data_IF_225533378584
#
_entry.id   IF_225533378584
#
_cell.length_a   1.000
_cell.length_b   1.000
_cell.length_c   1.000
_cell.angle_alpha   90.00
_cell.angle_beta   90.00
_cell.angle_gamma   90.00
#
_symmetry.space_group_name_H-M   'P 1'
#
loop_
_entity.id
_entity.type
_entity.pdbx_description
1 polymer ?
#
# COMPACT_ATOMS: atom_id res chain seq x y z
N UNK A 1 10.40 -3.48 4.29
CA UNK A 1 9.03 -4.20 3.62
C UNK A 1 8.34 -4.49 4.70
N UNK A 2 7.34 -5.57 4.17
CA UNK A 2 6.56 -6.57 5.44
C UNK A 2 6.36 -8.23 5.08
N UNK A 3 5.76 -9.17 5.69
CA UNK A 3 5.16 -10.38 5.05
C UNK A 3 3.92 -10.17 5.62
N UNK A 4 2.85 -10.99 4.81
CA UNK A 4 1.56 -11.25 5.23
C UNK A 4 1.38 -12.30 4.23
N UNK A 5 1.50 -13.65 4.47
CA UNK A 5 0.78 -14.99 3.73
C UNK A 5 1.01 -15.71 4.72
N UNK A 6 -0.02 -16.95 4.08
CA UNK A 6 0.01 -18.34 4.74
C UNK A 6 0.60 -19.39 4.13
N UNK A 7 0.89 -18.92 3.04
CA UNK A 7 1.50 -19.72 1.78
C UNK A 7 3.12 -20.14 2.37
N UNK A 8 3.37 -21.13 2.00
CA UNK A 8 4.72 -21.86 1.98
C UNK A 8 5.55 -22.28 1.01
N UNK A 9 6.00 -21.72 0.52
CA UNK A 9 6.83 -21.71 -1.10
C UNK A 9 7.84 -23.24 -0.18
N UNK A 10 8.56 -24.13 -1.20
CA UNK A 10 9.61 -24.84 -1.13
C UNK A 10 9.83 -25.48 -2.70
N UNK A 11 11.23 -26.30 -2.64
CA UNK A 11 11.95 -26.47 -3.73
C UNK A 11 13.36 -25.96 -3.97
N UNK A 12 13.84 -26.64 -5.15
CA UNK A 12 15.07 -25.69 -5.59
C UNK A 12 15.32 -24.24 -5.73
N UNK A 13 14.26 -23.76 -6.45
CA UNK A 13 14.45 -22.34 -6.72
C UNK A 13 14.78 -21.18 -5.56
N UNK A 14 14.68 -21.81 -4.46
CA UNK A 14 14.54 -21.45 -2.83
C UNK A 14 16.16 -21.42 -2.57
N UNK A 15 17.01 -22.07 -3.35
CA UNK A 15 18.10 -21.80 -3.34
C UNK A 15 19.08 -21.02 -3.52
N UNK A 16 18.74 -20.03 -4.31
CA UNK A 16 18.96 -18.40 -5.10
C UNK A 16 17.85 -17.56 -4.82
N UNK A 17 18.22 -17.29 -3.44
CA UNK A 17 17.05 -16.15 -3.10
C UNK A 17 17.05 -14.71 -3.73
N UNK A 18 16.52 -14.40 -3.71
CA UNK A 18 16.07 -12.72 -3.85
C UNK A 18 16.63 -11.81 -3.15
N UNK A 19 15.80 -12.23 -1.56
CA UNK A 19 16.86 -11.47 -0.74
C UNK A 19 16.63 -11.89 0.29
N UNK A 20 17.80 -11.23 0.85
CA UNK A 20 18.06 -11.48 2.23
C UNK A 20 17.16 -10.53 3.62
N UNK A 21 16.73 -10.85 4.71
CA UNK A 21 16.05 -10.21 5.42
C UNK A 21 16.78 -10.27 7.24
N UNK A 22 16.25 -9.84 8.24
CA UNK A 22 16.76 -9.83 9.11
C UNK A 22 16.89 -11.06 9.76
N UNK A 23 18.36 -10.75 10.70
CA UNK A 23 19.01 -12.47 10.59
C UNK A 23 19.32 -13.31 9.59
N UNK A 24 19.76 -12.58 8.86
CA UNK A 24 20.44 -13.23 7.62
C UNK A 24 18.87 -14.97 7.19
N UNK A 25 17.81 -14.29 7.58
CA UNK A 25 16.93 -15.48 6.69
C UNK A 25 16.67 -14.96 5.28
N UNK A 26 17.05 -16.09 4.44
CA UNK A 26 16.28 -15.74 3.28
C UNK A 26 14.80 -15.63 2.46
N UNK A 27 14.44 -14.91 2.12
CA UNK A 27 13.00 -15.39 1.17
C UNK A 27 13.32 -15.12 -0.46
N UNK A 28 12.40 -15.13 -0.83
CA UNK A 28 12.15 -15.21 -2.20
C UNK A 28 13.07 -16.53 -3.53
N UNK A 29 13.05 -16.12 -4.61
CA UNK A 29 13.87 -16.60 -5.26
C UNK A 29 14.00 -16.04 -6.46
N UNK A 30 15.26 -16.19 -7.19
CA UNK A 30 15.58 -15.64 -8.85
C UNK A 30 15.42 -16.61 -9.72
N UNK A 31 15.47 -16.41 -10.89
CA UNK A 31 15.63 -18.05 -11.89
C UNK A 31 17.08 -17.54 -12.34
N UNK A 32 17.52 -18.80 -12.69
CA UNK A 32 19.17 -18.89 -12.67
C UNK A 32 19.31 -17.78 -14.01
N UNK A 33 18.18 -17.57 -15.26
CA UNK A 33 18.73 -16.87 -16.54
C UNK A 33 17.79 -15.47 -16.02
N UNK A 34 18.04 -14.79 -14.49
CA UNK A 34 17.63 -13.68 -14.11
C UNK A 34 16.75 -12.89 -14.72
N UNK A 35 15.50 -14.08 -15.23
CA UNK A 35 14.43 -13.28 -15.93
C UNK A 35 13.44 -13.24 -14.87
N UNK A 36 13.02 -13.89 -13.90
CA UNK A 36 11.85 -14.16 -12.66
C UNK A 36 12.31 -13.78 -11.88
N UNK A 37 11.66 -13.38 -10.90
CA UNK A 37 11.91 -13.01 -9.58
C UNK A 37 10.25 -13.14 -8.49
N UNK A 38 10.61 -13.66 -7.05
CA UNK A 38 9.44 -13.52 -6.52
C UNK A 38 9.79 -13.51 -5.21
N UNK A 39 9.03 -13.27 -3.87
CA UNK A 39 9.38 -12.54 -2.80
C UNK A 39 8.11 -12.58 -2.47
N UNK A 40 7.73 -12.95 -1.05
CA UNK A 40 7.06 -12.48 -0.33
C UNK A 40 7.13 -11.32 0.69
N UNK A 41 7.85 -10.27 0.22
CA UNK A 41 8.28 -9.41 0.75
C UNK A 41 7.52 -8.27 0.19
N UNK A 42 5.92 -7.98 1.10
CA UNK A 42 5.74 -6.37 0.38
C UNK A 42 6.06 -5.34 0.45
N UNK A 43 5.94 -4.02 0.24
CA UNK A 43 6.66 -2.87 0.41
C UNK A 43 8.04 -2.15 -0.44
N UNK A 44 8.46 -3.58 -1.08
CA UNK A 44 9.64 -3.25 -2.53
C UNK A 44 9.62 -2.55 -3.23
N UNK A 45 8.33 -1.91 -3.97
CA UNK A 45 8.05 -0.72 -4.84
C UNK A 45 7.81 0.51 -4.04
N UNK A 46 7.77 0.58 -2.96
CA UNK A 46 7.05 1.47 -2.14
C UNK A 46 8.61 1.82 -1.57
N UNK A 47 9.36 1.59 -1.12
CA UNK A 47 10.57 1.84 -1.05
C UNK A 47 11.73 2.16 -1.56
N UNK A 48 12.41 3.45 -1.78
CA UNK A 48 13.00 3.73 -3.15
C UNK A 48 14.01 3.28 -3.80
N UNK A 49 14.98 2.54 -2.50
CA UNK A 49 16.16 2.20 -3.30
C UNK A 49 15.72 1.02 -3.62
N UNK A 50 14.82 0.03 -2.89
CA UNK A 50 14.46 -1.29 -3.43
C UNK A 50 13.90 -0.96 -4.85
N UNK A 51 12.72 -0.46 -4.71
CA UNK A 51 12.48 -0.10 -6.24
C UNK A 51 13.60 -0.09 -6.94
N UNK A 52 14.27 1.21 -7.19
CA UNK A 52 15.22 1.45 -7.91
C UNK A 52 16.40 0.27 -8.39
N UNK A 53 16.36 0.01 -7.27
CA UNK A 53 16.86 -1.22 -7.79
C UNK A 53 16.32 -2.78 -8.87
N UNK A 54 15.08 -2.80 -8.35
CA UNK A 54 14.10 -3.71 -9.04
C UNK A 54 13.52 -2.99 -10.41
N UNK A 55 13.70 -1.85 -10.92
CA UNK A 55 13.65 -0.92 -12.23
C UNK A 55 15.01 -1.18 -12.88
N UNK A 56 15.92 -1.12 -12.41
CA UNK A 56 17.79 -1.67 -12.64
C UNK A 56 17.59 -2.90 -13.12
N UNK A 57 17.10 -3.90 -12.41
CA UNK A 57 17.02 -5.23 -12.58
C UNK A 57 16.35 -6.07 -14.12
N UNK A 58 14.92 -4.84 -14.09
CA UNK A 58 14.35 -4.85 -15.26
C UNK A 58 14.90 -4.12 -16.49
N UNK A 59 16.17 -3.71 -16.16
CA UNK A 59 16.76 -2.97 -17.77
C UNK A 59 16.47 -1.23 -17.66
N UNK A 60 15.66 -0.35 -16.41
CA UNK A 60 15.63 0.99 -16.69
C UNK A 60 17.33 1.33 -16.12
N UNK A 61 18.09 2.07 -16.94
CA UNK A 61 19.30 2.68 -16.99
C UNK A 61 19.66 3.35 -15.65
N UNK A 62 18.40 4.18 -15.54
CA UNK A 62 19.29 5.28 -14.74
C UNK A 62 17.71 5.30 -13.94
N UNK A 63 17.01 4.59 -12.72
CA UNK A 63 16.18 4.85 -11.87
C UNK A 63 16.32 5.80 -10.78
N UNK A 64 15.20 6.45 -11.13
CA UNK A 64 14.45 7.98 -9.88
C UNK A 64 14.14 7.62 -8.75
N UNK A 65 14.79 8.25 -8.23
CA UNK A 65 14.02 7.25 -6.39
C UNK A 65 12.88 8.42 -6.33
N UNK A 66 11.61 7.79 -6.20
CA UNK A 66 10.20 8.25 -6.23
C UNK A 66 10.06 8.45 -4.84
N UNK A 67 9.63 9.62 -3.98
CA UNK A 67 9.28 9.14 -2.51
C UNK A 67 7.60 9.18 -2.73
N UNK A 68 7.63 7.84 -2.70
CA UNK A 68 5.99 7.01 -3.04
C UNK A 68 5.31 7.17 -1.43
N UNK A 69 5.74 7.91 -0.21
CA UNK A 69 5.01 8.13 1.04
C UNK A 69 4.79 9.32 0.72
N UNK A 70 5.72 10.74 0.37
CA UNK A 70 5.41 11.68 -0.08
C UNK A 70 3.99 11.84 -0.76
N UNK A 71 3.99 11.15 -2.30
CA UNK A 71 2.79 10.86 -3.25
C UNK A 71 1.79 10.72 -2.87
N UNK A 72 1.66 9.55 -1.98
CA UNK A 72 0.54 8.97 -1.32
C UNK A 72 -0.20 10.27 -0.56
N UNK A 73 0.37 10.67 0.65
CA UNK A 73 -0.03 11.56 1.25
C UNK A 73 -0.57 12.56 0.53
N UNK A 74 0.31 13.36 -0.36
CA UNK A 74 -0.20 14.67 -1.23
C UNK A 74 -1.44 13.99 -1.95
N UNK A 75 -1.85 12.50 -2.11
CA UNK A 75 -2.96 12.26 -2.71
C UNK A 75 -4.49 11.95 -1.87
N UNK A 76 -3.81 11.93 -0.49
CA UNK A 76 -4.98 11.86 0.42
C UNK A 76 -5.63 13.59 0.43
N UNK A 77 -4.35 14.32 0.32
CA UNK A 77 -4.82 15.46 1.25
C UNK A 77 -5.60 15.83 0.12
N UNK A 78 -5.13 15.85 -1.10
CA UNK A 78 -5.92 16.33 -2.37
C UNK A 78 -7.69 15.82 -2.27
N UNK A 79 -7.66 14.52 -1.95
CA UNK A 79 -8.76 14.03 -1.71
C UNK A 79 -10.01 14.35 -0.29
N UNK A 80 -9.18 14.98 0.49
CA UNK A 80 -9.71 15.38 1.48
C UNK A 80 -9.71 16.77 1.27
N UNK A 81 -9.33 17.65 0.68
CA UNK A 81 -10.04 18.85 0.37
C UNK A 81 -11.40 19.02 -1.03
N UNK A 82 -11.24 17.88 -1.80
CA UNK A 82 -12.32 17.95 -2.83
C UNK A 82 -13.60 17.07 -2.10
N UNK A 83 -13.24 16.45 -0.87
CA UNK A 83 -14.51 15.92 -0.17
C UNK A 83 -15.25 17.02 0.50
N UNK A 84 -14.30 17.97 1.88
CA UNK A 84 -14.41 18.97 1.76
C UNK A 84 -15.63 20.28 1.23
N UNK A 85 -14.83 20.37 0.42
CA UNK A 85 -15.51 21.33 -0.76
C UNK A 85 -16.90 20.95 -1.50
N UNK A 86 -16.78 19.53 -1.40
CA UNK A 86 -18.22 19.20 -2.10
C UNK A 86 -19.53 18.72 -0.85
N UNK A 87 -18.86 18.39 -0.08
CA UNK A 87 -19.86 17.85 1.02
C UNK A 87 -19.89 18.60 2.43
N UNK A 88 -20.82 18.39 3.08
CA UNK A 88 -21.20 19.54 4.53
C UNK A 88 -20.84 18.31 5.30
N UNK A 89 -19.44 17.95 5.55
CA UNK A 89 -18.97 17.07 6.62
C UNK A 89 -19.38 16.89 7.98
N UNK A 90 -19.48 18.51 8.29
CA UNK A 90 -20.34 18.47 9.90
C UNK A 90 -21.32 17.93 10.24
N UNK A 91 -22.41 18.00 8.44
CA UNK A 91 -23.81 17.38 8.95
C UNK A 91 -23.53 15.95 8.71
N UNK A 92 -22.94 15.33 7.95
CA UNK A 92 -22.26 13.86 8.00
C UNK A 92 -21.59 13.46 9.33
N UNK A 93 -20.82 14.01 10.10
CA UNK A 93 -20.25 13.47 11.37
C UNK A 93 -21.55 13.73 12.36
N UNK A 94 -22.11 14.96 12.83
CA UNK A 94 -23.56 15.02 13.31
C UNK A 94 -24.47 13.90 14.15
N UNK A 95 -24.46 13.42 12.53
CA UNK A 95 -24.98 12.01 12.95
C UNK A 95 -23.97 10.27 13.34
N UNK A 96 -22.76 11.00 13.24
CA UNK A 96 -22.36 9.59 13.68
C UNK A 96 -21.78 9.80 15.24
N UNK A 97 -22.77 9.06 16.31
CA UNK A 97 -22.41 9.08 17.49
C UNK A 97 -21.24 8.73 17.55
N UNK A 98 -19.88 8.71 18.63
CA UNK A 98 -18.59 7.66 18.98
C UNK A 98 -19.47 6.61 19.59
N UNK A 99 -19.36 5.57 18.93
CA UNK A 99 -20.04 4.19 19.59
C UNK A 99 -21.31 3.72 19.35
N UNK A 100 -22.56 4.34 18.22
CA UNK A 100 -23.49 3.60 17.56
C UNK A 100 -24.44 3.74 18.19
N UNK A 101 -25.44 4.77 18.21
CA UNK A 101 -26.83 4.67 17.59
C UNK A 101 -27.67 5.48 16.41
N UNK A 102 -28.16 4.47 16.08
CA UNK A 102 -28.72 5.42 15.09
C UNK A 102 -29.78 6.44 15.06
N UNK A 103 -29.18 7.33 14.34
CA UNK A 103 -30.00 8.97 15.01
C UNK A 103 -31.59 8.47 14.67
N UNK A 104 -32.22 9.16 15.42
CA UNK A 104 -34.14 9.09 14.96
C UNK A 104 -34.27 9.74 14.01
N UNK A 105 -35.05 9.74 12.84
CA UNK A 105 -35.18 10.06 11.69
C UNK A 105 -35.99 11.37 11.46
N UNK A 106 -35.41 12.66 10.67
CA UNK A 106 -35.93 13.72 11.05
C UNK A 106 -37.49 13.78 10.50
N UNK A 107 -38.19 14.20 11.55
CA UNK A 107 -39.74 14.65 11.82
C UNK A 107 -39.89 15.24 10.63
N UNK A 108 -40.67 14.65 9.52
CA UNK A 108 -41.03 15.66 8.73
C UNK A 108 -42.54 16.23 9.28
N UNK A 109 -42.00 17.68 9.32
CA UNK A 109 -43.14 18.57 10.32
C UNK A 109 -42.76 19.95 9.45
N UNK A 110 -43.95 20.42 8.37
CA UNK A 110 -44.84 20.26 7.78
C UNK A 110 -45.12 21.10 6.50
N UNK A 111 -45.67 20.80 5.72
CA UNK A 111 -46.13 21.99 4.87
C UNK A 111 -47.18 23.17 5.55
N UNK A 112 -46.71 24.10 5.26
CA UNK A 112 -47.59 25.53 4.96
C UNK A 112 -46.35 26.55 4.11
#
# INVERSE_FOLDING_TARGET
>A
GYEIHMGRSAGAALEHPLVVLEEGRPDGAISPDGRILGTYVHGLFEEPTACAALLAWAGLGTPVLLDHRARREQAIERLADAVESSLNVALLLDGLEPGGRPLAAPHATGLR
#
